data_IF_046786972122
#
_entry.id   IF_046786972122
#
_cell.length_a   1.000
_cell.length_b   1.000
_cell.length_c   1.000
_cell.angle_alpha   90.00
_cell.angle_beta   90.00
_cell.angle_gamma   90.00
#
_symmetry.space_group_name_H-M   'P 1'
#
loop_
_entity.id
_entity.type
_entity.pdbx_description
1 polymer ?
#
# COMPACT_ATOMS: atom_id res chain seq x y z
N UNK A 1 -17.47 11.79 -5.81
CA UNK A 1 -16.21 11.94 -5.82
C UNK A 1 -15.08 11.19 -4.91
N UNK A 2 -14.30 10.39 -5.59
CA UNK A 2 -13.93 9.15 -5.24
C UNK A 2 -13.09 10.06 -4.59
N UNK A 3 -12.69 9.66 -3.13
CA UNK A 3 -11.47 9.54 -1.67
C UNK A 3 -11.05 8.38 -2.86
N UNK A 4 -10.18 8.06 -3.42
CA UNK A 4 -9.30 7.38 -3.83
C UNK A 4 -8.53 7.29 -2.76
N UNK A 5 -7.75 6.31 -1.88
CA UNK A 5 -6.71 6.36 -0.92
C UNK A 5 -5.05 6.58 -1.66
N UNK A 6 -4.88 8.22 -1.63
CA UNK A 6 -3.48 8.27 -2.67
C UNK A 6 -2.44 7.76 -1.97
N UNK A 7 -2.83 7.36 -0.41
CA UNK A 7 -1.35 6.98 0.05
C UNK A 7 -1.83 5.34 0.54
N UNK A 8 -0.41 4.66 1.06
CA UNK A 8 -0.52 3.43 0.80
C UNK A 8 -0.79 3.47 2.52
N UNK A 9 -0.80 4.49 3.40
CA UNK A 9 -1.31 4.35 4.58
C UNK A 9 -2.84 4.04 4.60
N UNK A 10 -3.20 4.99 3.95
CA UNK A 10 -4.93 5.35 3.42
C UNK A 10 -5.24 4.00 3.08
N UNK A 11 -4.98 3.12 2.02
CA UNK A 11 -5.63 1.97 1.86
C UNK A 11 -5.51 0.78 2.72
N UNK A 12 -3.85 0.99 3.75
CA UNK A 12 -4.04 0.00 4.79
C UNK A 12 -4.61 0.02 6.02
N UNK A 13 -5.21 1.34 6.37
CA UNK A 13 -5.99 1.92 7.33
C UNK A 13 -7.20 1.25 7.19
N UNK A 14 -7.96 1.60 5.93
CA UNK A 14 -9.40 1.07 5.21
C UNK A 14 -9.72 -0.51 5.35
N UNK A 15 -8.72 -1.12 4.83
CA UNK A 15 -7.98 -2.79 5.19
C UNK A 15 -7.76 -3.23 5.97
N UNK A 16 -6.86 -2.77 7.23
CA UNK A 16 -6.66 -3.49 8.23
C UNK A 16 -6.99 -4.54 9.01
N UNK A 17 -7.81 -4.63 9.04
CA UNK A 17 -8.70 -6.27 9.52
C UNK A 17 -7.70 -7.47 8.39
N UNK A 18 -7.70 -6.71 7.20
CA UNK A 18 -7.02 -8.15 6.33
C UNK A 18 -5.71 -8.38 5.71
N UNK A 19 -5.32 -6.78 6.04
CA UNK A 19 -3.81 -6.57 5.49
C UNK A 19 -3.01 -7.14 6.45
N UNK A 20 -1.66 -7.35 6.07
CA UNK A 20 -0.49 -7.95 6.92
C UNK A 20 0.23 -6.42 7.54
N UNK A 21 0.98 -6.54 8.20
CA UNK A 21 2.06 -5.66 9.42
C UNK A 21 1.81 -4.44 8.35
N UNK A 22 1.97 -3.49 8.99
CA UNK A 22 2.14 -1.89 7.71
C UNK A 22 3.79 -1.69 7.70
N UNK A 23 4.46 -1.98 8.49
CA UNK A 23 5.98 -1.74 8.60
C UNK A 23 6.24 -3.01 7.92
N UNK A 24 5.92 -4.56 7.54
CA UNK A 24 6.33 -5.20 6.05
C UNK A 24 5.95 -4.74 4.55
N UNK A 25 4.82 -4.17 4.76
CA UNK A 25 4.21 -3.42 3.64
C UNK A 25 5.40 -2.18 3.00
N UNK A 26 5.48 -1.10 4.49
CA UNK A 26 6.33 -0.10 3.70
C UNK A 26 7.39 -0.75 3.65
N UNK A 27 8.36 -1.25 4.27
CA UNK A 27 9.68 -2.31 3.98
C UNK A 27 9.52 -2.69 2.42
N UNK A 28 8.98 -3.94 1.79
CA UNK A 28 8.44 -4.23 0.61
C UNK A 28 8.19 -3.06 -0.33
N UNK A 29 7.75 -2.26 0.07
CA UNK A 29 7.90 -0.99 -1.07
C UNK A 29 8.43 -0.35 -1.46
N UNK A 30 9.30 0.05 -0.23
CA UNK A 30 10.41 0.79 -0.23
C UNK A 30 11.40 0.27 -1.03
N UNK A 31 11.50 -1.34 -1.14
CA UNK A 31 12.41 -2.41 -1.72
C UNK A 31 11.78 -2.15 -3.36
N UNK A 32 10.69 -1.56 -3.41
CA UNK A 32 10.65 -1.96 -5.12
C UNK A 32 9.72 -3.41 -5.13
N UNK A 33 9.44 -3.69 -3.86
CA UNK A 33 8.47 -5.09 -4.21
C UNK A 33 7.55 -5.54 -4.46
N UNK A 34 6.61 -4.14 -4.43
CA UNK A 34 4.80 -4.03 -4.26
C UNK A 34 4.43 -3.36 -5.03
N UNK A 35 3.72 -4.66 -6.54
CA UNK A 35 3.70 -3.77 -7.61
C UNK A 35 2.31 -2.94 -6.79
N UNK A 36 1.95 -1.93 -7.54
CA UNK A 36 0.68 -1.08 -7.29
C UNK A 36 1.27 0.07 -6.39
N UNK A 37 2.28 0.07 -6.15
CA UNK A 37 3.06 1.05 -5.14
C UNK A 37 3.97 2.16 -5.27
N UNK A 38 4.10 3.24 -5.53
CA UNK A 38 4.92 3.91 -6.53
C UNK A 38 5.79 4.88 -5.00
N UNK A 39 7.07 5.16 -4.86
CA UNK A 39 7.92 5.87 -4.50
C UNK A 39 6.95 7.54 -4.45
N UNK A 40 6.50 8.17 -4.01
CA UNK A 40 6.11 9.88 -4.02
C UNK A 40 7.34 10.42 -3.92
N UNK A 41 7.50 11.58 -4.94
CA UNK A 41 8.25 12.51 -5.08
C UNK A 41 9.09 13.00 -4.41
N UNK A 42 10.27 12.96 -4.12
CA UNK A 42 10.83 14.13 -3.10
C UNK A 42 10.47 13.49 -1.69
N UNK A 43 10.23 11.46 -1.35
CA UNK A 43 9.98 11.16 -0.37
C UNK A 43 8.98 11.41 0.68
N UNK A 44 8.12 11.75 -0.07
CA UNK A 44 6.71 12.30 0.68
C UNK A 44 5.56 10.99 1.27
N UNK A 45 6.59 9.95 1.10
CA UNK A 45 6.00 8.59 1.14
C UNK A 45 5.32 7.75 0.02
N UNK A 46 4.67 6.89 0.60
CA UNK A 46 3.88 5.70 -0.72
C UNK A 46 3.16 6.21 -0.97
N UNK A 47 2.74 5.99 -2.57
CA UNK A 47 1.52 6.35 -3.35
C UNK A 47 1.31 4.90 -3.96
N UNK A 48 -0.08 5.58 -3.53
CA UNK A 48 -0.84 3.79 -4.75
C UNK A 48 -0.62 4.43 -6.27
N UNK A 49 0.07 3.56 -7.27
CA UNK A 49 0.03 3.46 -8.31
C UNK A 49 -0.88 2.23 -9.37
N UNK A 50 -1.22 1.78 -8.31
CA UNK A 50 -2.53 0.75 -8.86
C UNK A 50 -3.36 0.31 -7.59
N UNK A 51 -4.62 0.99 -7.23
CA UNK A 51 -5.01 0.11 -6.29
C UNK A 51 -5.56 -0.92 -6.01
N UNK A 52 -5.85 -1.54 -6.92
CA UNK A 52 -6.12 -3.13 -6.89
C UNK A 52 -4.78 -4.26 -6.77
N UNK A 53 -3.65 -4.08 -7.59
CA UNK A 53 -2.76 -4.54 -7.52
C UNK A 53 -2.04 -4.15 -5.37
N UNK A 54 -1.86 -3.09 -5.39
CA UNK A 54 -1.45 -2.65 -3.93
C UNK A 54 -2.38 -3.48 -3.04
N UNK A 55 -3.69 -3.52 -3.23
CA UNK A 55 -4.75 -3.98 -2.02
C UNK A 55 -4.39 -5.87 -2.13
N UNK A 56 -3.84 -6.40 -3.47
CA UNK A 56 -4.05 -8.00 -3.53
C UNK A 56 -2.65 -7.89 -2.98
N UNK A 57 -1.69 -6.89 -2.76
CA UNK A 57 -0.02 -7.61 -2.51
C UNK A 57 -0.43 -7.16 -0.94
N UNK A 58 -1.09 -5.89 -0.07
CA UNK A 58 -0.89 -5.89 1.14
C UNK A 58 -2.32 -6.32 2.10
N UNK A 59 -3.09 -7.52 1.40
CA UNK A 59 -4.04 -8.39 1.78
C UNK A 59 -3.73 -9.84 1.74
N UNK A 60 -2.61 -9.85 1.82
CA UNK A 60 -1.52 -11.15 1.66
C UNK A 60 -1.34 -11.26 2.74
N UNK A 61 -2.29 -11.63 4.16
CA UNK A 61 -1.75 -12.03 5.38
C UNK A 61 -2.64 -12.63 6.66
N UNK A 62 -3.81 -13.81 5.41
CA UNK A 62 -4.34 -14.07 6.02
C UNK A 62 -4.66 -15.54 5.07
N UNK A 63 -3.37 -16.67 6.08
CA UNK A 63 -3.47 -17.86 5.10
C UNK A 63 -3.17 -18.61 6.50
#
# INVERSE_FOLDING_TARGET
MQYAPQTLMGLWSLHKAVCRSISDIVSDARAGKLPGVAEGERGRGLRLADEAAALATVSQGVG
#
